data_IF_018565718656
#
_entry.id   IF_018565718656
#
_cell.length_a   1.000
_cell.length_b   1.000
_cell.length_c   1.000
_cell.angle_alpha   90.00
_cell.angle_beta   90.00
_cell.angle_gamma   90.00
#
_symmetry.space_group_name_H-M   'P 1'
#
loop_
_entity.id
_entity.type
_entity.pdbx_description
1 polymer ?
#
# COMPACT_ATOMS: atom_id res chain seq x y z
N UNK A 1 -15.01 -11.45 4.08
CA UNK A 1 -13.67 -11.09 4.50
C UNK A 1 -13.14 -11.52 2.60
N UNK A 2 -13.64 -11.10 1.54
CA UNK A 2 -13.04 -11.30 0.73
C UNK A 2 -13.24 -10.08 -0.73
N UNK A 3 -14.12 -9.25 -0.16
CA UNK A 3 -14.15 -8.07 -0.90
C UNK A 3 -12.82 -6.75 -0.96
N UNK A 4 -11.95 -7.64 -0.71
CA UNK A 4 -10.49 -6.81 -0.84
C UNK A 4 -9.47 -6.79 -1.97
N UNK A 5 -9.65 -8.22 -1.94
CA UNK A 5 -8.97 -8.70 -3.15
C UNK A 5 -9.96 -8.08 -4.26
N UNK A 6 -11.07 -8.31 -4.19
CA UNK A 6 -12.23 -7.42 -5.50
C UNK A 6 -11.72 -6.80 -6.13
N UNK A 7 -10.82 -5.95 -5.66
CA UNK A 7 -10.46 -4.32 -6.64
C UNK A 7 -9.55 -4.71 -7.51
N UNK A 8 -8.63 -5.59 -7.57
CA UNK A 8 -7.40 -6.19 -8.36
C UNK A 8 -8.44 -7.01 -9.19
N UNK A 9 -9.18 -8.18 -8.56
CA UNK A 9 -9.88 -9.39 -9.01
C UNK A 9 -11.11 -8.72 -9.24
N UNK A 10 -11.39 -8.87 -10.61
CA UNK A 10 -12.92 -8.88 -10.76
C UNK A 10 -13.47 -10.29 -10.92
N UNK A 11 -14.41 -10.43 -9.92
CA UNK A 11 -15.32 -11.53 -10.00
C UNK A 11 -16.85 -11.90 -11.14
N UNK A 12 -15.98 -12.42 -12.18
CA UNK A 12 -17.01 -13.24 -13.08
C UNK A 12 -17.99 -14.38 -12.79
N UNK A 13 -18.93 -14.17 -12.17
CA UNK A 13 -20.28 -15.20 -11.86
C UNK A 13 -20.35 -15.73 -12.78
N UNK A 14 -19.73 -16.25 -13.63
CA UNK A 14 -20.68 -17.28 -14.86
C UNK A 14 -21.99 -18.16 -13.99
N UNK A 15 -22.79 -18.04 -14.65
CA UNK A 15 -23.91 -19.30 -14.18
C UNK A 15 -23.35 -20.34 -14.77
N UNK A 16 -22.01 -21.34 -14.36
CA UNK A 16 -22.52 -22.65 -15.06
C UNK A 16 -22.17 -23.82 -13.73
N UNK A 17 -22.98 -24.36 -12.88
CA UNK A 17 -22.91 -24.84 -11.87
C UNK A 17 -22.90 -26.56 -12.62
N UNK A 18 -21.82 -26.74 -12.33
CA UNK A 18 -21.50 -28.10 -13.00
C UNK A 18 -20.61 -28.36 -11.62
N UNK A 19 -21.38 -29.40 -10.74
CA UNK A 19 -20.53 -30.14 -9.66
C UNK A 19 -20.41 -29.32 -8.23
N UNK A 20 -21.69 -28.26 -8.28
CA UNK A 20 -21.57 -27.68 -6.45
C UNK A 20 -20.76 -27.07 -5.85
N UNK A 21 -19.39 -26.80 -6.73
CA UNK A 21 -18.28 -25.77 -6.33
C UNK A 21 -18.26 -24.80 -7.27
N UNK A 22 -19.20 -23.89 -7.02
CA UNK A 22 -18.70 -22.19 -7.69
C UNK A 22 -17.23 -22.21 -8.11
N UNK A 23 -17.22 -22.21 -9.43
CA UNK A 23 -15.60 -22.03 -9.86
C UNK A 23 -15.70 -20.04 -10.21
N UNK A 24 -14.53 -19.69 -8.73
CA UNK A 24 -14.33 -18.59 -8.98
C UNK A 24 -13.25 -18.51 -9.45
N UNK A 25 -13.45 -17.97 -11.25
CA UNK A 25 -12.66 -16.84 -11.62
C UNK A 25 -12.10 -15.74 -11.25
N UNK A 26 -10.70 -16.05 -10.60
CA UNK A 26 -10.14 -15.03 -10.49
C UNK A 26 -9.51 -13.92 -11.71
N UNK A 27 -10.28 -13.40 -12.13
CA UNK A 27 -9.25 -12.48 -13.25
C UNK A 27 -8.73 -11.25 -12.39
N UNK A 28 -7.60 -11.05 -12.83
CA UNK A 28 -6.96 -9.52 -12.75
C UNK A 28 -7.11 -8.46 -13.66
N UNK A 29 -7.63 -7.16 -13.17
CA UNK A 29 -8.28 -6.38 -13.98
C UNK A 29 -7.04 -5.42 -14.84
N UNK A 30 -7.38 -6.02 -16.23
CA UNK A 30 -6.78 -5.05 -17.17
C UNK A 30 -6.02 -3.80 -16.64
N UNK A 31 -6.83 -3.08 -16.13
CA UNK A 31 -6.54 -1.59 -16.06
C UNK A 31 -5.74 -1.61 -14.42
N UNK A 32 -5.40 -2.40 -13.79
CA UNK A 32 -4.60 -2.71 -12.26
C UNK A 32 -2.99 -3.24 -12.90
N UNK A 33 -3.07 -3.69 -14.49
CA UNK A 33 -1.69 -4.10 -14.68
C UNK A 33 -1.20 -2.80 -15.65
N UNK A 34 -1.95 -2.40 -16.44
CA UNK A 34 -1.57 -1.00 -16.82
C UNK A 34 -1.26 0.10 -16.65
N UNK A 35 -1.55 0.03 -14.61
CA UNK A 35 -0.98 1.41 -14.36
C UNK A 35 0.25 0.90 -13.20
N UNK A 36 0.47 0.14 -13.67
CA UNK A 36 2.34 -0.14 -13.10
C UNK A 36 2.87 0.71 -13.89
N UNK A 37 2.95 0.77 -14.80
CA UNK A 37 4.23 1.56 -15.47
C UNK A 37 3.66 3.31 -15.36
N UNK A 38 2.97 3.86 -14.74
CA UNK A 38 2.41 5.34 -14.05
C UNK A 38 3.06 5.00 -12.44
N UNK A 39 2.53 4.35 -11.74
CA UNK A 39 2.80 4.22 -10.45
C UNK A 39 4.74 4.05 -10.84
N UNK A 40 5.16 2.70 -11.39
CA UNK A 40 6.80 2.80 -11.37
C UNK A 40 7.08 4.11 -11.66
N UNK A 41 6.62 5.16 -12.73
CA UNK A 41 7.31 6.42 -12.85
C UNK A 41 7.30 7.40 -11.43
N UNK A 42 6.03 7.42 -10.65
CA UNK A 42 5.94 7.79 -9.39
C UNK A 42 7.04 7.75 -8.34
N UNK A 43 7.02 5.91 -8.31
CA UNK A 43 7.87 6.16 -7.17
C UNK A 43 9.50 6.04 -7.88
N UNK A 44 10.14 6.17 -8.66
CA UNK A 44 11.42 6.61 -9.36
C UNK A 44 11.18 8.18 -9.49
N UNK A 45 10.51 9.17 -9.21
CA UNK A 45 10.63 10.83 -8.97
C UNK A 45 10.06 11.14 -7.46
N UNK A 46 10.14 10.62 -6.75
CA UNK A 46 9.01 11.00 -5.34
C UNK A 46 9.34 12.45 -5.23
N UNK A 47 7.85 13.33 -5.32
CA UNK A 47 8.03 14.45 -5.00
C UNK A 47 7.71 14.25 -3.26
N UNK A 48 8.75 15.52 -3.06
CA UNK A 48 8.99 15.89 -1.14
C UNK A 48 8.37 17.23 -1.02
N UNK A 49 7.07 17.56 -0.55
CA UNK A 49 6.77 19.21 -0.48
C UNK A 49 6.66 19.23 1.17
N UNK A 50 6.92 20.62 1.49
CA UNK A 50 6.48 21.03 2.68
C UNK A 50 5.20 21.19 2.74
N UNK A 51 4.15 21.38 1.85
CA UNK A 51 2.85 21.16 1.66
C UNK A 51 2.33 20.33 2.03
N UNK A 52 3.00 18.98 1.28
CA UNK A 52 2.76 17.20 2.15
C UNK A 52 2.55 17.21 3.60
N UNK A 53 3.39 18.13 4.43
CA UNK A 53 3.39 18.14 5.69
C UNK A 53 1.99 18.83 6.82
N UNK A 54 1.30 19.81 5.92
CA UNK A 54 0.23 20.53 5.98
C UNK A 54 -1.11 19.44 6.20
N UNK A 55 -1.76 19.78 7.84
CA UNK A 55 -3.32 18.74 7.81
C UNK A 55 -4.23 18.92 6.76
N UNK A 56 -4.01 20.57 6.33
CA UNK A 56 -5.45 20.62 4.91
C UNK A 56 -4.57 20.81 3.56
N UNK A 57 -5.51 20.18 2.75
CA UNK A 57 -5.48 19.52 1.64
C UNK A 57 -6.77 19.92 0.44
N UNK A 58 -6.30 20.29 -0.46
CA UNK A 58 -7.59 20.51 -1.25
C UNK A 58 -8.07 19.42 -2.02
N UNK A 59 -7.07 18.15 -2.64
CA UNK A 59 -7.12 17.00 -3.23
C UNK A 59 -6.26 16.15 -2.20
N UNK A 60 -7.25 15.16 -1.50
CA UNK A 60 -7.14 13.84 -0.52
C UNK A 60 -6.22 13.56 -1.25
N UNK A 61 -6.74 12.91 -2.29
CA UNK A 61 -6.49 11.67 -3.13
C UNK A 61 -4.64 12.14 -3.93
N UNK A 62 -4.37 13.10 -4.39
CA UNK A 62 -3.17 13.57 -4.61
C UNK A 62 -1.97 13.61 -3.14
N UNK A 63 -2.71 14.06 -2.06
CA UNK A 63 -2.22 13.98 -1.18
C UNK A 63 -1.67 12.43 -0.48
N UNK A 64 -2.46 11.87 -0.90
CA UNK A 64 -2.12 10.17 -0.57
C UNK A 64 -1.64 9.33 -0.95
N UNK A 65 -1.46 9.58 -2.52
CA UNK A 65 -0.59 9.48 -4.04
C UNK A 65 0.76 10.19 -3.34
N UNK A 66 0.87 11.30 -3.00
CA UNK A 66 2.57 11.56 -3.33
C UNK A 66 2.95 10.89 -1.40
N UNK A 67 2.00 10.45 -0.55
CA UNK A 67 2.77 10.11 0.87
C UNK A 67 2.88 8.09 0.28
N UNK A 68 2.00 7.73 -0.57
CA UNK A 68 2.14 6.14 -1.11
C UNK A 68 3.30 6.32 -1.72
N UNK A 69 3.87 7.16 -2.85
CA UNK A 69 4.77 7.42 -3.67
C UNK A 69 6.41 7.01 -2.18
N UNK A 70 6.06 8.14 -1.56
CA UNK A 70 7.07 8.70 -0.77
C UNK A 70 7.51 7.11 0.09
N UNK A 71 6.34 6.44 0.82
CA UNK A 71 6.35 5.46 1.36
C UNK A 71 7.26 3.97 0.66
N UNK A 72 6.47 3.99 -0.44
CA UNK A 72 7.07 2.95 -1.24
C UNK A 72 8.95 3.22 -1.62
N UNK A 73 9.46 4.26 -2.17
CA UNK A 73 10.41 4.59 -2.20
C UNK A 73 11.17 4.51 -1.00
N UNK A 74 10.89 5.19 -0.03
CA UNK A 74 11.80 5.12 1.59
C UNK A 74 11.70 3.96 1.98
N UNK A 75 10.86 2.98 1.72
CA UNK A 75 10.82 1.44 1.99
C UNK A 75 11.69 1.00 0.82
N UNK A 76 12.07 1.04 0.01
CA UNK A 76 12.80 0.29 -1.41
C UNK A 76 14.34 0.42 -0.15
N UNK A 77 14.72 1.97 -0.30
CA UNK A 77 16.05 2.80 0.30
C UNK A 77 16.25 2.45 1.55
N UNK A 78 15.14 1.89 2.46
CA UNK A 78 15.80 1.16 3.86
C UNK A 78 15.77 -0.20 4.01
N UNK A 79 15.05 -1.00 2.77
CA UNK A 79 15.45 -2.51 2.99
C UNK A 79 17.00 -2.15 2.08
N UNK A 80 17.27 -1.74 1.43
CA UNK A 80 18.57 -1.74 0.58
C UNK A 80 19.90 -1.64 2.04
N UNK A 81 19.67 -0.28 2.28
CA UNK A 81 20.42 0.10 3.49
C UNK A 81 20.50 -1.67 4.54
N UNK A 82 19.77 -1.60 5.20
CA UNK A 82 19.51 -2.61 6.23
C UNK A 82 20.26 -4.08 5.15
N UNK A 83 19.88 -4.49 4.15
CA UNK A 83 20.26 -5.26 3.53
C UNK A 83 21.99 -5.29 3.05
N UNK A 84 22.79 -4.00 3.07
CA UNK A 84 24.36 -4.09 2.85
C UNK A 84 24.84 -4.01 4.16
N UNK A 85 23.82 -3.49 5.26
CA UNK A 85 24.66 -3.21 6.35
C UNK A 85 24.33 -4.86 6.68
N UNK A 86 23.62 -5.88 6.88
CA UNK A 86 23.72 -7.32 7.39
C UNK A 86 24.82 -7.93 6.55
N UNK A 87 25.07 -7.77 4.93
CA UNK A 87 26.03 -8.51 4.23
C UNK A 87 27.38 -8.16 4.73
N UNK A 88 27.15 -7.32 4.85
CA UNK A 88 28.59 -6.20 5.55
C UNK A 88 29.06 -7.26 7.08
N UNK A 89 27.97 -7.62 7.89
CA UNK A 89 28.36 -7.73 9.46
C UNK A 89 28.47 -9.56 9.07
N UNK A 90 27.64 -10.16 8.02
CA UNK A 90 27.69 -11.49 7.97
C UNK A 90 28.84 -12.15 7.09
N UNK A 91 29.83 -10.85 6.09
CA UNK A 91 31.43 -11.04 5.74
C UNK A 91 32.14 -11.48 6.76
N UNK A 92 32.07 -10.58 7.61
CA UNK A 92 33.05 -10.66 8.51
C UNK A 92 32.97 -11.83 8.97
N UNK A 93 31.70 -12.54 9.59
CA UNK A 93 30.97 -13.70 10.34
C UNK A 93 31.45 -15.12 9.15
N UNK A 94 32.05 -15.23 8.30
CA UNK A 94 32.00 -15.82 6.97
C UNK A 94 30.68 -17.23 6.57
N UNK A 95 29.79 -16.57 7.06
CA UNK A 95 28.47 -17.33 6.64
C UNK A 95 27.51 -17.06 5.58
N UNK A 96 27.68 -17.14 4.69
CA UNK A 96 27.99 -17.62 3.41
C UNK A 96 26.07 -17.96 3.44
N UNK A 97 25.79 -18.55 4.14
CA UNK A 97 24.26 -19.12 4.30
C UNK A 97 22.96 -18.64 4.82
N UNK A 98 23.24 -17.59 5.45
CA UNK A 98 22.81 -16.06 6.08
C UNK A 98 22.40 -15.01 5.08
N UNK A 99 23.70 -14.78 4.64
CA UNK A 99 23.64 -13.73 3.57
C UNK A 99 23.16 -14.28 2.57
N UNK A 100 22.69 -15.06 1.69
CA UNK A 100 21.89 -15.76 0.50
C UNK A 100 20.29 -15.48 1.60
N UNK A 101 19.63 -16.13 2.42
CA UNK A 101 18.48 -16.25 3.37
C UNK A 101 18.16 -14.64 3.43
N UNK A 102 18.84 -13.73 3.73
CA UNK A 102 19.27 -12.32 4.17
C UNK A 102 18.51 -11.91 2.65
N UNK A 103 19.23 -11.77 1.79
CA UNK A 103 19.09 -11.55 0.32
C UNK A 103 17.75 -11.86 -0.04
N UNK A 104 17.25 -13.27 -0.03
CA UNK A 104 16.27 -13.37 -0.51
C UNK A 104 14.69 -13.18 0.21
N UNK A 105 15.04 -12.94 1.65
CA UNK A 105 14.18 -12.38 2.43
C UNK A 105 13.62 -10.82 2.16
N UNK A 106 14.97 -10.18 2.28
CA UNK A 106 14.83 -9.10 1.55
C UNK A 106 14.12 -8.09 0.04
N UNK A 107 14.73 -9.52 -1.14
CA UNK A 107 14.36 -9.19 -2.13
C UNK A 107 12.72 -9.43 -2.08
N UNK A 108 12.01 -11.06 -1.64
CA UNK A 108 10.49 -11.09 -1.50
C UNK A 108 9.70 -9.79 -0.58
N UNK A 109 9.95 -9.07 0.81
CA UNK A 109 9.69 -7.95 1.22
C UNK A 109 9.93 -7.21 0.35
N UNK A 110 10.88 -6.50 -0.07
CA UNK A 110 10.81 -5.54 -1.27
C UNK A 110 9.90 -5.56 -2.32
N UNK A 111 9.65 -6.28 -2.76
CA UNK A 111 9.03 -7.00 -4.41
C UNK A 111 7.35 -6.89 -3.41
N UNK A 112 7.20 -7.50 -2.48
CA UNK A 112 5.96 -7.48 -1.70
C UNK A 112 5.49 -6.27 -1.39
N UNK A 113 6.01 -5.42 -0.79
CA UNK A 113 6.13 -3.88 -0.13
C UNK A 113 5.52 -2.75 -1.69
N UNK A 114 6.36 -3.75 -2.50
CA UNK A 114 5.72 -2.60 -4.24
C UNK A 114 4.14 -2.95 -4.64
N UNK A 115 4.00 -4.05 -4.26
CA UNK A 115 2.84 -4.63 -5.53
C UNK A 115 1.93 -4.45 -4.24
N UNK A 116 2.07 -4.18 -2.90
CA UNK A 116 1.08 -3.78 -1.84
C UNK A 116 0.74 -1.93 -1.95
N UNK A 117 2.34 -1.51 -2.00
CA UNK A 117 1.98 0.01 -2.11
C UNK A 117 0.96 0.64 -4.03
N UNK A 118 1.15 -0.28 -4.46
CA UNK A 118 0.79 -0.04 -5.99
C UNK A 118 -1.05 -0.58 -5.70
N UNK A 119 -0.86 -1.56 -5.32
CA UNK A 119 -2.46 -2.07 -4.67
C UNK A 119 -3.22 -0.62 -4.29
N UNK A 120 -2.28 -0.63 -2.75
CA UNK A 120 -3.21 0.52 -2.04
C UNK A 120 -3.07 1.65 -3.29
N UNK A 121 -2.05 2.09 -3.61
CA UNK A 121 -2.79 3.29 -4.27
C UNK A 121 -3.28 3.15 -5.66
N UNK A 122 -3.38 2.18 -6.10
CA UNK A 122 -4.94 1.87 -7.67
C UNK A 122 -5.94 1.65 -6.85
N UNK A 123 -6.32 1.27 -5.65
CA UNK A 123 -7.50 1.38 -5.20
C UNK A 123 -7.99 2.28 -4.43
N UNK A 124 -7.36 3.46 -4.19
CA UNK A 124 -7.66 4.75 -3.36
C UNK A 124 -7.55 5.85 -4.50
N UNK A 125 -6.68 5.51 -5.30
CA UNK A 125 -6.76 6.72 -6.29
C UNK A 125 -7.54 6.60 -7.55
N UNK A 126 -7.11 5.29 -8.05
CA UNK A 126 -8.04 4.80 -9.77
C UNK A 126 -9.42 4.45 -9.91
N UNK A 127 -9.59 3.77 -8.41
CA UNK A 127 -11.10 3.16 -8.14
C UNK A 127 -11.79 3.81 -7.15
N UNK A 128 -11.08 5.06 -6.24
CA UNK A 128 -12.15 5.58 -5.66
C UNK A 128 -12.56 4.92 -4.51
N UNK A 129 -11.84 4.25 -3.51
CA UNK A 129 -12.19 3.38 -2.84
C UNK A 129 -12.85 1.66 -3.42
N UNK A 130 -11.98 0.86 -3.02
CA UNK A 130 -13.06 -0.61 -3.66
C UNK A 130 -14.69 -0.98 -3.75
N UNK A 131 -15.33 0.01 -2.90
CA UNK A 131 -16.32 -0.67 -2.56
C UNK A 131 -17.40 1.03 -1.54
N UNK A 132 -16.80 2.14 -2.53
CA UNK A 132 -17.00 3.29 -1.74
C UNK A 132 -16.33 3.92 -0.62
N UNK A 133 -16.58 4.49 0.14
CA UNK A 133 -16.18 5.22 1.56
C UNK A 133 -15.57 3.84 2.44
N UNK A 134 -16.22 2.57 2.46
CA UNK A 134 -15.82 1.61 3.33
C UNK A 134 -14.01 1.29 2.97
N UNK A 135 -13.83 1.21 1.56
CA UNK A 135 -12.76 0.91 0.64
C UNK A 135 -11.28 2.02 2.05
N UNK A 136 -12.14 3.11 1.91
CA UNK A 136 -11.13 4.26 2.65
C UNK A 136 -10.35 3.40 4.20
N UNK A 137 -11.72 3.29 4.91
CA UNK A 137 -11.45 2.99 5.66
C UNK A 137 -10.62 1.26 5.91
N UNK A 138 -11.00 0.92 5.18
CA UNK A 138 -10.38 -0.76 4.82
C UNK A 138 -8.54 -0.55 4.68
N UNK A 139 -8.46 0.37 4.04
CA UNK A 139 -7.06 0.81 3.89
C UNK A 139 -6.42 1.10 4.95
N UNK A 140 -7.07 2.66 5.65
CA UNK A 140 -6.56 2.83 6.88
C UNK A 140 -5.96 1.72 8.00
N UNK A 141 -6.88 0.68 7.96
CA UNK A 141 -6.90 -0.14 9.05
C UNK A 141 -6.07 -0.84 8.49
N UNK A 142 -5.63 -1.21 7.41
CA UNK A 142 -4.83 -2.52 6.96
C UNK A 142 -3.53 -1.92 6.91
N UNK A 143 -2.98 -0.47 6.26
CA UNK A 143 -1.67 0.61 7.08
C UNK A 143 -1.75 0.82 8.51
N UNK A 144 -2.76 0.92 9.17
CA UNK A 144 -2.22 0.42 10.78
C UNK A 144 -2.13 -0.79 11.53
N UNK A 145 -2.27 -1.59 10.91
CA UNK A 145 -1.72 -3.17 11.06
C UNK A 145 -0.61 -3.58 10.28
N UNK A 146 -0.23 -2.86 9.75
CA UNK A 146 1.13 -2.98 8.91
C UNK A 146 2.15 -1.94 9.83
N UNK A 147 2.32 -1.45 10.58
CA UNK A 147 2.60 -0.48 11.99
C UNK A 147 3.34 -1.96 12.66
N UNK A 148 2.14 -2.45 13.27
CA UNK A 148 2.47 -3.69 14.60
C UNK A 148 3.69 -4.46 13.95
N UNK A 149 4.08 -5.12 13.15
CA UNK A 149 5.71 -5.41 13.38
C UNK A 149 6.72 -4.86 13.54
N UNK A 150 6.62 -3.59 13.09
CA UNK A 150 8.00 -2.88 12.75
C UNK A 150 8.33 -2.34 14.13
N UNK A 151 8.03 -3.32 15.38
CA UNK A 151 8.50 -2.57 16.76
C UNK A 151 9.54 -3.64 17.04
N UNK A 152 9.59 -5.35 16.72
CA UNK A 152 10.13 -6.36 17.74
C UNK A 152 11.41 -6.03 16.90
N UNK A 153 12.69 -5.56 17.59
CA UNK A 153 13.71 -5.96 17.58
C UNK A 153 15.01 -5.56 16.63
N UNK A 154 14.52 -4.31 16.00
CA UNK A 154 15.70 -3.90 14.81
C UNK A 154 15.71 -2.24 14.77
N UNK A 155 16.58 -1.90 14.41
CA UNK A 155 16.66 -0.46 14.15
C UNK A 155 15.91 0.44 14.24
N UNK A 156 15.49 0.82 15.23
CA UNK A 156 13.76 1.35 15.70
C UNK A 156 13.64 2.95 14.85
N UNK A 157 15.17 3.63 14.55
CA UNK A 157 14.84 5.09 14.08
C UNK A 157 14.67 5.27 13.12
N UNK A 158 14.94 4.31 11.69
CA UNK A 158 14.44 4.26 10.23
C UNK A 158 12.69 3.65 10.41
N UNK A 159 12.70 3.20 11.04
CA UNK A 159 11.38 2.35 11.05
C UNK A 159 10.30 3.46 11.82
N UNK A 160 11.01 4.51 12.63
CA UNK A 160 10.04 5.66 13.40
C UNK A 160 9.88 6.49 12.30
N UNK A 161 11.01 6.86 11.31
CA UNK A 161 10.45 7.63 10.15
C UNK A 161 9.62 7.69 8.93
N UNK A 162 9.28 5.84 9.30
CA UNK A 162 7.94 5.49 8.05
C UNK A 162 7.03 5.55 8.28
N UNK A 163 6.72 5.78 10.21
CA UNK A 163 5.36 6.03 11.07
C UNK A 163 4.69 7.49 10.01
N UNK A 164 5.58 8.58 10.02
CA UNK A 164 5.05 9.86 9.19
C UNK A 164 4.41 9.60 7.70
N UNK A 165 4.95 9.11 6.62
CA UNK A 165 4.06 8.76 5.53
C UNK A 165 2.95 7.76 5.80
N UNK A 166 3.00 6.85 6.87
CA UNK A 166 1.69 6.15 6.97
C UNK A 166 0.65 7.25 7.55
N UNK A 167 1.04 7.60 8.88
CA UNK A 167 0.11 8.48 9.05
C UNK A 167 -0.54 9.23 8.81
N UNK A 168 0.07 10.27 7.23
CA UNK A 168 -0.08 11.38 6.60
C UNK A 168 -0.97 10.60 5.88
N UNK A 169 -1.22 9.01 5.05
CA UNK A 169 -1.49 8.47 4.30
C UNK A 169 -3.35 7.65 4.85
N UNK A 170 -3.16 7.51 6.35
CA UNK A 170 -4.34 7.01 7.40
C UNK A 170 -5.14 8.35 7.12
N UNK A 171 -4.70 9.48 7.34
CA UNK A 171 -4.84 11.15 7.75
C UNK A 171 -6.07 11.31 6.43
N UNK A 172 -5.13 11.03 5.24
CA UNK A 172 -5.69 11.36 3.82
C UNK A 172 -7.19 10.27 3.50
N UNK A 173 -7.24 8.96 3.97
CA UNK A 173 -8.13 7.75 3.84
C UNK A 173 -9.64 8.72 4.95
N UNK A 174 -9.04 8.53 6.16
CA UNK A 174 -10.10 9.38 7.17
C UNK A 174 -10.44 10.26 6.73
N UNK A 175 -9.85 11.83 5.78
CA UNK A 175 -10.72 12.69 5.57
C UNK A 175 -11.08 12.50 3.70
N UNK A 176 -11.04 11.54 3.01
CA UNK A 176 -11.72 10.97 2.05
C UNK A 176 -12.76 10.30 2.41
N UNK A 177 -13.01 9.48 3.45
CA UNK A 177 -14.41 8.46 4.00
C UNK A 177 -14.85 9.70 4.52
N UNK A 178 -14.85 10.29 5.43
CA UNK A 178 -15.52 11.75 5.72
C UNK A 178 -16.29 12.56 4.06
N UNK A 179 -15.14 12.86 3.60
CA UNK A 179 -15.77 13.44 2.41
C UNK A 179 -16.61 12.53 1.37
N UNK A 180 -16.59 11.60 1.49
CA UNK A 180 -17.37 10.29 0.45
C UNK A 180 -19.21 10.15 1.31
N UNK A 181 -18.69 10.03 2.50
CA UNK A 181 -20.10 10.11 3.68
C UNK A 181 -20.91 11.38 3.39
N UNK A 182 -20.41 12.70 3.44
CA UNK A 182 -21.07 13.19 3.35
C UNK A 182 -21.92 13.33 2.52
N UNK A 183 -21.30 13.15 1.40
CA UNK A 183 -22.26 13.16 -0.51
C UNK A 183 -23.30 12.18 -0.43
N UNK A 184 -22.81 10.93 0.44
CA UNK A 184 -23.87 9.84 0.34
C UNK A 184 -25.55 9.96 1.48
N UNK A 185 -25.37 11.37 2.42
CA UNK A 185 -26.58 11.69 3.03
C UNK A 185 -27.39 13.04 1.61
N UNK A 186 -28.45 12.50 1.47
CA UNK A 186 -29.17 13.58 0.65
C UNK A 186 -30.24 14.15 1.41
N UNK A 187 -30.10 15.87 1.43
CA UNK A 187 -30.62 16.47 2.13
C UNK A 187 -31.93 15.51 2.80
N UNK A 188 -32.31 14.99 3.77
CA UNK A 188 -33.62 14.51 4.40
C UNK A 188 -34.21 15.32 5.35
N UNK A 189 -33.64 17.19 5.36
CA UNK A 189 -34.03 18.02 5.84
C UNK A 189 -34.62 19.18 5.10
N UNK A 190 -35.80 18.44 4.59
CA UNK A 190 -36.60 20.27 4.50
C UNK A 190 -37.42 20.37 5.26
#
# INVERSE_FOLDING_TARGET
>A
QVKLVACAVQETCHGTEILGMARVDVSIDPAYSASCGEYASLVLHPRLDAAMLRCQQEDWKAHFQAWSVVYVFASVLVSLLFLALRVLAEIVDLALGAVVYDICVSVGGIVFGILFGHLGWFCVVKRDGCCGPVGYLVWALVYLLNVGPAYTGGPGLLYLAMLVPIGYMILALLKLFAGASARDTPLAAA
#
